data_IF_244463101049
#
_entry.id   IF_244463101049
#
_cell.length_a   1.000
_cell.length_b   1.000
_cell.length_c   1.000
_cell.angle_alpha   90.00
_cell.angle_beta   90.00
_cell.angle_gamma   90.00
#
_symmetry.space_group_name_H-M   'P 1'
#
loop_
_entity.id
_entity.type
_entity.pdbx_description
1 polymer ?
#
# COMPACT_ATOMS: atom_id res chain seq x y z
N UNK A 1 -2.76 25.31 -17.57
CA UNK A 1 -3.85 24.78 -16.09
C UNK A 1 -4.00 23.51 -16.21
N UNK A 2 -3.77 23.06 -17.38
CA UNK A 2 -3.85 20.80 -16.79
C UNK A 2 -2.41 20.62 -15.86
N UNK A 3 -1.48 21.34 -16.42
CA UNK A 3 -0.42 20.85 -15.87
C UNK A 3 -0.32 21.03 -14.12
N UNK A 4 -0.72 22.65 -14.06
CA UNK A 4 -0.74 23.26 -12.58
C UNK A 4 -1.80 21.85 -11.37
N UNK A 5 -3.33 21.75 -12.50
CA UNK A 5 -4.13 20.68 -11.59
C UNK A 5 -3.39 19.59 -11.64
N UNK A 6 -2.69 19.04 -12.36
CA UNK A 6 -1.88 17.55 -12.05
C UNK A 6 -0.94 18.11 -11.10
N UNK A 7 -0.54 18.83 -10.92
CA UNK A 7 0.42 19.09 -9.68
C UNK A 7 0.36 19.52 -8.17
N UNK A 8 -1.22 19.87 -8.43
CA UNK A 8 -2.03 20.05 -7.10
C UNK A 8 -2.83 18.54 -7.18
N UNK A 9 -3.17 18.14 -8.07
CA UNK A 9 -3.67 16.42 -7.77
C UNK A 9 -2.64 15.46 -6.97
N UNK A 10 -0.90 15.77 -7.52
CA UNK A 10 -0.04 15.22 -6.55
C UNK A 10 -0.04 15.86 -5.44
N UNK A 11 -0.40 16.82 -4.97
CA UNK A 11 -0.44 17.46 -3.69
C UNK A 11 -1.56 17.06 -2.87
N UNK A 12 -2.30 16.09 -3.25
CA UNK A 12 -3.57 15.63 -2.43
C UNK A 12 -3.83 14.21 -3.04
N UNK A 13 -2.57 13.29 -3.50
CA UNK A 13 -2.58 12.04 -4.04
C UNK A 13 -2.54 11.63 -2.41
N UNK A 14 -3.23 10.98 -1.67
CA UNK A 14 -3.16 9.87 -0.57
C UNK A 14 -3.13 8.22 -1.23
N UNK A 15 -1.64 8.15 -0.97
CA UNK A 15 -0.69 7.36 -0.84
C UNK A 15 -1.25 5.89 -1.10
N UNK A 16 -1.75 4.87 -1.74
CA UNK A 16 -2.47 3.58 -1.27
C UNK A 16 -1.74 3.52 -0.09
N UNK A 17 -0.90 3.37 0.68
CA UNK A 17 -0.50 3.27 1.48
C UNK A 17 -1.22 3.65 2.86
N UNK A 18 -0.80 4.71 2.80
CA UNK A 18 -1.90 5.55 3.55
C UNK A 18 -3.62 5.15 3.90
N UNK A 19 -3.90 5.22 3.07
CA UNK A 19 -5.42 4.65 2.55
C UNK A 19 -5.11 3.12 3.52
N UNK A 20 -4.32 2.43 3.16
CA UNK A 20 -4.38 0.93 3.88
C UNK A 20 -3.81 1.42 5.36
N UNK A 21 -3.24 2.37 5.79
CA UNK A 21 -2.98 2.46 7.29
C UNK A 21 -4.19 2.97 7.96
N UNK A 22 -4.81 3.85 7.21
CA UNK A 22 -6.12 3.97 7.75
C UNK A 22 -7.48 2.85 7.69
N UNK A 23 -7.29 2.02 7.03
CA UNK A 23 -8.62 0.85 7.38
C UNK A 23 -7.72 -0.14 8.06
N UNK A 24 -6.59 -0.73 8.91
CA UNK A 24 -6.13 -0.74 9.42
C UNK A 24 -6.40 -0.25 11.02
N UNK A 25 -6.24 1.15 11.09
CA UNK A 25 -6.87 1.73 11.93
C UNK A 25 -8.40 1.86 12.55
N UNK A 26 -9.48 1.44 11.75
CA UNK A 26 -10.54 1.74 11.31
C UNK A 26 -11.06 -0.39 11.57
N UNK A 27 -9.92 -1.26 11.84
CA UNK A 27 -10.16 -2.52 11.93
C UNK A 27 -10.45 -3.09 10.46
N UNK A 28 -10.66 -3.03 9.81
CA UNK A 28 -11.15 -3.60 7.95
C UNK A 28 -10.24 -3.20 7.15
N UNK A 29 -9.45 -4.75 8.13
CA UNK A 29 -8.15 -5.63 7.40
C UNK A 29 -7.94 -6.06 5.81
N UNK A 30 -8.90 -6.61 5.58
CA UNK A 30 -9.69 -7.27 4.42
C UNK A 30 -9.20 -5.65 3.12
N UNK A 31 -10.12 -4.95 3.82
CA UNK A 31 -9.99 -3.61 2.19
C UNK A 31 -8.13 -3.31 2.26
N UNK A 32 -7.66 -3.14 3.82
CA UNK A 32 -6.10 -2.32 3.66
C UNK A 32 -5.41 -3.40 2.85
N UNK A 33 -5.72 -5.27 2.99
CA UNK A 33 -4.75 -5.54 1.95
C UNK A 33 -5.53 -5.44 0.67
N UNK A 34 -6.68 -5.65 -0.04
CA UNK A 34 -7.03 -4.77 -1.51
C UNK A 34 -6.49 -3.94 -1.90
N UNK A 35 -5.86 -2.58 -1.38
CA UNK A 35 -5.89 -1.92 -1.63
C UNK A 35 -4.11 -1.76 -1.55
N UNK A 36 -3.26 -2.39 -1.02
CA UNK A 36 -1.78 -2.59 -0.74
C UNK A 36 -1.84 -3.56 -2.21
N UNK A 37 -2.47 -4.80 -2.55
CA UNK A 37 -2.18 -5.49 -3.79
C UNK A 37 -2.29 -4.80 -5.03
N UNK A 38 -3.72 -3.75 -5.21
CA UNK A 38 -3.88 -2.54 -5.74
C UNK A 38 -2.84 -1.90 -6.00
N UNK A 39 -2.28 -1.01 -5.33
CA UNK A 39 -1.25 -0.61 -5.09
C UNK A 39 0.11 -0.52 -5.97
N UNK A 40 0.32 -2.60 -5.39
CA UNK A 40 1.23 -2.72 -6.33
C UNK A 40 0.87 -3.42 -7.48
N UNK A 41 -0.17 -3.76 -8.01
CA UNK A 41 -0.40 -3.71 -9.48
C UNK A 41 -0.30 -2.49 -10.18
N UNK A 42 -0.23 -1.44 -9.68
CA UNK A 42 -0.56 -0.23 -10.32
C UNK A 42 1.18 0.38 -10.41
N UNK A 43 1.96 -0.27 -9.29
CA UNK A 43 3.46 -0.02 -9.88
C UNK A 43 3.55 1.06 -8.88
N UNK A 44 3.02 1.10 -7.94
CA UNK A 44 3.02 2.14 -6.85
C UNK A 44 3.48 1.88 -5.87
N UNK A 45 4.68 1.50 -6.26
CA UNK A 45 5.18 0.69 -5.12
C UNK A 45 6.54 1.36 -4.18
N UNK A 46 6.39 3.17 -4.33
CA UNK A 46 7.40 3.78 -3.68
C UNK A 46 6.87 3.68 -2.48
N UNK A 47 6.10 3.14 -1.73
CA UNK A 47 6.10 2.79 -0.26
C UNK A 47 5.72 1.38 0.53
N UNK A 48 6.14 0.31 -0.66
CA UNK A 48 6.00 -1.01 -0.52
C UNK A 48 7.47 -1.55 0.31
N UNK A 49 8.04 -1.14 -0.17
CA UNK A 49 9.67 -1.05 -0.06
C UNK A 49 9.85 -1.64 1.44
N UNK A 50 8.76 -1.11 2.35
CA UNK A 50 8.97 -1.29 4.23
C UNK A 50 7.60 -2.74 4.31
N UNK A 51 7.13 -3.12 3.53
CA UNK A 51 6.05 -4.03 4.02
C UNK A 51 6.55 -5.15 4.77
N UNK A 52 7.74 -5.89 4.49
CA UNK A 52 8.08 -6.60 5.46
C UNK A 52 7.98 -6.36 6.48
N UNK A 53 8.57 -4.91 7.27
CA UNK A 53 9.31 -4.57 8.18
C UNK A 53 8.29 -3.53 8.77
N UNK A 54 7.42 -3.03 8.28
CA UNK A 54 6.61 -1.62 8.70
C UNK A 54 5.90 -2.15 10.14
N UNK A 55 5.84 -2.33 11.58
CA UNK A 55 5.35 -2.02 12.69
C UNK A 55 3.48 -1.70 12.48
N UNK A 56 2.86 -0.94 11.05
CA UNK A 56 2.01 -0.55 10.92
C UNK A 56 0.83 -1.53 10.34
N UNK A 57 1.97 -2.35 10.02
CA UNK A 57 1.12 -3.50 8.88
C UNK A 57 1.30 -5.08 9.94
N UNK A 58 1.75 -5.01 11.16
CA UNK A 58 1.90 -5.90 12.02
C UNK A 58 0.81 -6.64 12.37
N UNK A 59 -0.46 -5.83 12.25
CA UNK A 59 -2.21 -6.44 12.12
C UNK A 59 -2.31 -6.89 11.00
N UNK A 60 -1.51 -7.02 10.12
CA UNK A 60 -2.13 -7.90 8.72
C UNK A 60 -1.33 -8.98 8.59
N UNK A 61 -0.09 -9.49 9.23
CA UNK A 61 0.77 -10.15 9.46
C UNK A 61 0.15 -11.35 9.68
N UNK A 62 -0.03 -13.01 9.13
CA UNK A 62 -0.29 -14.20 9.00
C UNK A 62 -2.10 -14.39 8.29
N UNK A 63 -2.52 -13.18 7.82
CA UNK A 63 -3.16 -13.53 6.70
C UNK A 63 -2.47 -13.88 5.74
N UNK A 64 -2.85 -14.84 5.02
CA UNK A 64 -1.98 -15.07 3.46
C UNK A 64 -2.23 -14.09 2.58
N UNK A 65 -3.56 -13.59 2.34
CA UNK A 65 -2.69 -12.97 1.36
C UNK A 65 -1.64 -11.84 1.94
N UNK A 66 -1.73 -11.25 2.40
CA UNK A 66 -0.70 -10.12 3.34
C UNK A 66 0.68 -10.87 2.93
N UNK A 67 0.70 -12.18 3.16
CA UNK A 67 1.97 -12.80 2.76
C UNK A 67 2.33 -13.07 1.47
N UNK A 68 1.54 -13.38 0.87
CA UNK A 68 1.40 -13.59 -0.38
C UNK A 68 2.08 -11.90 -1.35
N UNK A 69 1.35 -11.50 -0.96
CA UNK A 69 1.85 -9.68 -1.39
C UNK A 69 3.28 -9.42 -1.09
N UNK A 70 3.70 -9.81 0.13
CA UNK A 70 5.22 -9.00 0.52
C UNK A 70 6.08 -10.23 0.05
N UNK A 71 5.48 -11.57 -0.45
CA UNK A 71 6.56 -12.41 -1.63
C UNK A 71 6.61 -11.82 -2.85
N UNK A 72 5.79 -11.24 -3.22
CA UNK A 72 5.63 -10.35 -4.80
C UNK A 72 6.54 -9.11 -4.57
N UNK A 73 6.47 -8.22 -3.78
CA UNK A 73 6.89 -7.37 -3.55
C UNK A 73 8.32 -7.45 -3.08
N UNK A 74 9.02 -8.19 -2.53
CA UNK A 74 10.37 -8.46 -2.08
C UNK A 74 10.91 -9.64 -2.72
N UNK A 75 10.32 -10.15 -4.18
CA UNK A 75 10.71 -11.14 -5.24
C UNK A 75 11.24 -10.13 -6.02
N UNK A 76 10.62 -9.02 -6.38
CA UNK A 76 10.26 -8.24 -7.69
C UNK A 76 11.84 -7.67 -7.47
N UNK A 77 12.66 -7.44 -6.09
CA UNK A 77 14.18 -6.94 -6.29
C UNK A 77 15.18 -7.73 -6.58
N UNK A 78 14.50 -8.75 -7.20
CA UNK A 78 16.10 -9.62 -8.35
C UNK A 78 16.10 -8.82 -9.56
#
# INVERSE_FOLDING_TARGET
ILARLNEEAKSHYVAPYALALVQIGLGDKDRAIEELDHAYREQETNYLFGIKVDPMLDDLRGDPRFEALVRRVTAAKQ
#
